data_IF_294525991331
#
_entry.id   IF_294525991331
#
_cell.length_a   1.000
_cell.length_b   1.000
_cell.length_c   1.000
_cell.angle_alpha   90.00
_cell.angle_beta   90.00
_cell.angle_gamma   90.00
#
_symmetry.space_group_name_H-M   'P 1'
#
loop_
_entity.id
_entity.type
_entity.pdbx_description
1 polymer ?
#
# COMPACT_ATOMS: atom_id res chain seq x y z
N UNK A 1 -5.72 17.52 7.09
CA UNK A 1 -5.15 16.77 7.66
C UNK A 1 -5.68 16.07 8.22
N UNK A 2 -6.31 14.08 8.05
CA UNK A 2 -6.40 13.60 8.92
C UNK A 2 -5.44 12.55 9.97
N UNK A 3 -5.46 13.31 11.08
CA UNK A 3 -3.93 12.32 11.92
C UNK A 3 -4.41 11.48 12.19
N UNK A 4 -5.43 11.35 12.31
CA UNK A 4 -6.06 9.34 12.96
C UNK A 4 -5.04 8.63 11.84
N UNK A 5 -5.62 8.85 10.55
CA UNK A 5 -5.17 7.72 9.49
C UNK A 5 -4.09 7.88 9.38
N UNK A 6 -3.06 8.96 9.55
CA UNK A 6 -1.18 9.25 9.22
C UNK A 6 -0.93 8.36 10.19
N UNK A 7 -1.34 8.70 11.65
CA UNK A 7 -1.25 7.49 12.37
C UNK A 7 -0.92 6.10 12.48
N UNK A 8 -2.55 5.59 12.04
CA UNK A 8 -2.87 4.18 12.17
C UNK A 8 -2.08 3.67 10.20
N UNK A 9 -1.50 4.12 9.55
CA UNK A 9 -0.80 3.78 8.68
C UNK A 9 0.91 3.81 8.95
N UNK A 10 1.12 4.67 9.97
CA UNK A 10 3.00 4.33 10.32
C UNK A 10 3.42 5.63 10.01
N UNK A 11 2.74 7.00 8.83
CA UNK A 11 3.27 7.43 7.98
C UNK A 11 3.73 8.41 8.79
N UNK A 12 5.36 9.25 8.20
CA UNK A 12 5.98 9.98 9.20
C UNK A 12 6.07 11.08 7.81
N UNK A 13 6.13 12.32 8.22
CA UNK A 13 6.51 13.80 7.20
C UNK A 13 7.96 13.50 6.83
N UNK A 14 8.86 12.92 7.55
CA UNK A 14 10.13 12.56 6.53
C UNK A 14 10.38 11.78 6.12
N UNK A 15 9.44 10.74 5.90
CA UNK A 15 9.55 9.89 5.09
C UNK A 15 9.39 10.15 3.51
N UNK A 16 10.40 9.48 2.93
CA UNK A 16 10.43 9.26 1.16
C UNK A 16 9.28 8.48 0.58
N UNK A 17 8.21 9.04 0.77
CA UNK A 17 7.07 8.20 0.24
C UNK A 17 6.52 8.79 -0.79
N UNK A 18 5.54 7.46 -1.43
CA UNK A 18 5.06 7.07 -2.62
C UNK A 18 3.60 6.83 -2.46
N UNK A 19 2.57 7.97 -3.31
CA UNK A 19 1.20 7.21 -3.02
C UNK A 19 0.61 7.15 -4.52
N UNK A 20 0.45 5.93 -4.68
CA UNK A 20 -0.17 5.18 -6.39
C UNK A 20 -1.44 5.19 -6.24
N UNK A 21 -1.80 5.87 -7.57
CA UNK A 21 -3.28 5.52 -7.98
C UNK A 21 -4.53 6.00 -7.17
N UNK A 22 -4.10 6.86 -6.16
CA UNK A 22 -5.09 7.51 -5.01
C UNK A 22 -6.51 8.10 -5.32
N UNK A 23 -7.42 7.66 -4.71
CA UNK A 23 -8.96 8.37 -5.30
C UNK A 23 -8.86 9.89 -4.90
N UNK A 24 -9.63 10.50 -5.08
CA UNK A 24 -9.68 11.89 -5.27
C UNK A 24 -9.74 11.92 -3.86
N UNK A 25 -9.50 13.36 -3.65
CA UNK A 25 -9.29 14.22 -2.12
C UNK A 25 -8.74 13.26 -1.09
N UNK A 26 -8.25 12.17 -1.66
CA UNK A 26 -7.10 11.52 -0.50
C UNK A 26 -5.61 12.14 -0.50
N UNK A 27 -5.15 12.82 -1.15
CA UNK A 27 -3.51 12.86 -1.12
C UNK A 27 -3.86 14.47 0.03
N UNK A 28 -4.74 14.93 -0.34
CA UNK A 28 -5.61 16.30 0.56
C UNK A 28 -5.79 15.90 2.01
N UNK A 29 -6.47 14.75 2.36
CA UNK A 29 -6.98 14.23 3.64
C UNK A 29 -5.34 13.72 4.22
N UNK A 30 -4.16 13.20 3.59
CA UNK A 30 -3.26 12.98 3.85
C UNK A 30 -2.21 14.12 4.22
N UNK A 31 -2.11 15.44 3.44
CA UNK A 31 -1.07 16.48 3.58
C UNK A 31 -0.21 16.78 3.72
N UNK A 32 0.75 15.60 3.45
CA UNK A 32 2.06 15.20 3.77
C UNK A 32 2.31 15.22 1.97
N UNK A 33 3.58 16.01 1.50
CA UNK A 33 4.16 15.89 0.32
C UNK A 33 4.41 14.81 -0.58
N UNK A 34 3.92 13.81 -1.12
CA UNK A 34 4.46 12.15 -2.39
C UNK A 34 4.86 12.41 -3.47
N UNK A 35 5.68 11.50 -3.62
CA UNK A 35 5.27 11.08 -5.32
C UNK A 35 4.08 10.42 -5.40
N UNK A 36 3.42 10.75 -6.89
CA UNK A 36 2.40 9.81 -7.39
C UNK A 36 2.72 9.14 -8.54
N UNK A 37 3.67 9.07 -8.63
CA UNK A 37 4.59 8.08 -9.63
C UNK A 37 6.10 7.34 -8.87
N UNK A 38 6.43 6.39 -9.19
CA UNK A 38 7.91 5.42 -8.81
C UNK A 38 8.98 5.44 -9.92
N UNK A 39 10.18 5.69 -9.99
CA UNK A 39 11.41 4.97 -10.17
C UNK A 39 11.82 3.76 -9.47
N UNK A 40 11.81 2.76 -10.72
CA UNK A 40 12.94 1.34 -10.22
C UNK A 40 13.89 1.94 -9.60
N UNK A 41 14.82 2.91 -10.01
CA UNK A 41 15.77 3.47 -9.12
C UNK A 41 15.34 4.15 -7.84
N UNK A 42 13.99 4.52 -7.14
CA UNK A 42 13.85 5.37 -5.98
C UNK A 42 13.70 4.48 -4.65
N UNK A 43 14.35 5.30 -3.49
CA UNK A 43 14.40 4.49 -2.49
C UNK A 43 13.39 5.35 -1.21
N UNK A 44 12.24 4.50 -1.12
CA UNK A 44 11.57 5.06 -0.87
C UNK A 44 10.88 4.28 0.58
N UNK A 45 10.71 4.81 2.39
CA UNK A 45 10.78 5.11 3.19
C UNK A 45 8.92 4.20 3.45
N UNK A 46 8.22 4.64 2.48
CA UNK A 46 6.94 4.74 2.48
C UNK A 46 6.24 4.02 0.98
N UNK A 47 5.33 3.17 0.50
CA UNK A 47 4.88 3.46 -0.40
C UNK A 47 3.31 2.82 -0.03
N UNK A 48 2.21 3.62 -0.74
CA UNK A 48 1.04 3.02 -0.60
C UNK A 48 0.51 3.18 -1.94
N UNK A 49 -0.32 1.81 -2.26
CA UNK A 49 -0.85 1.93 -4.10
C UNK A 49 -2.11 1.32 -3.16
N UNK A 50 -3.18 2.22 -4.35
CA UNK A 50 -4.23 1.41 -4.35
C UNK A 50 -4.70 0.94 -5.69
N UNK A 51 -5.92 -0.40 -5.34
CA UNK A 51 -6.18 -0.83 -6.34
C UNK A 51 -7.39 -1.34 -6.36
N UNK A 52 -7.88 -2.04 -8.14
CA UNK A 52 -8.99 -2.31 -8.20
C UNK A 52 -9.34 -3.90 -8.59
N UNK A 53 -7.94 -3.94 -9.37
CA UNK A 53 -7.58 -4.88 -10.42
C UNK A 53 -6.18 -5.68 -10.40
N UNK A 54 -6.26 -6.98 -9.93
CA UNK A 54 -5.98 -7.86 -9.92
C UNK A 54 -4.21 -7.60 -10.66
N UNK A 55 -4.48 -7.86 -12.08
CA UNK A 55 -3.86 -7.73 -12.88
C UNK A 55 -2.65 -6.73 -12.94
N UNK A 56 -3.52 -5.22 -12.95
CA UNK A 56 -2.68 -4.01 -13.06
C UNK A 56 -1.77 -3.96 -11.36
N UNK A 57 -2.30 -4.20 -10.48
CA UNK A 57 -1.29 -4.53 -9.10
C UNK A 57 0.07 -5.66 -9.61
N UNK A 58 -0.51 -6.33 -10.24
CA UNK A 58 0.80 -7.53 -10.38
C UNK A 58 1.81 -6.99 -11.41
N UNK A 59 1.21 -6.44 -12.14
CA UNK A 59 2.31 -5.66 -13.49
C UNK A 59 2.79 -4.74 -12.85
N UNK A 60 2.44 -3.91 -11.88
CA UNK A 60 3.13 -2.93 -11.06
C UNK A 60 4.18 -3.32 -9.76
N UNK A 61 3.60 -4.11 -9.55
CA UNK A 61 4.29 -5.14 -8.01
C UNK A 61 5.83 -5.00 -8.02
N UNK A 62 6.31 -5.54 -9.14
CA UNK A 62 7.99 -5.46 -9.32
C UNK A 62 9.13 -4.01 -9.21
N UNK A 63 8.06 -3.33 -9.76
CA UNK A 63 8.80 -1.44 -9.61
C UNK A 63 8.30 -1.35 -8.40
N UNK A 64 6.88 -1.36 -7.28
CA UNK A 64 6.99 -1.06 -6.31
C UNK A 64 8.06 -2.13 -4.98
N UNK A 65 7.78 -3.14 -5.13
CA UNK A 65 9.23 -4.07 -4.64
C UNK A 65 10.46 -3.68 -4.66
N UNK A 66 10.97 -2.83 -5.33
CA UNK A 66 12.28 -2.47 -5.93
C UNK A 66 12.72 -1.05 -5.45
N UNK A 67 11.27 -0.13 -5.58
CA UNK A 67 12.04 0.98 -4.89
C UNK A 67 11.97 1.09 -3.56
N UNK A 68 10.75 0.02 -2.90
CA UNK A 68 10.51 0.22 -1.51
C UNK A 68 12.27 -0.34 -0.60
N UNK A 69 12.27 0.66 0.33
CA UNK A 69 13.87 0.19 1.00
C UNK A 69 13.20 -1.18 1.95
N UNK A 70 14.58 -1.64 2.48
CA UNK A 70 14.40 -2.51 3.56
C UNK A 70 13.74 -2.20 4.72
N UNK A 71 13.03 -2.46 5.29
CA UNK A 71 11.62 -2.35 6.78
C UNK A 71 11.00 -0.76 5.71
N UNK A 72 11.01 -0.74 5.17
CA UNK A 72 10.34 0.38 4.33
C UNK A 72 8.44 -0.34 4.61
N UNK A 73 7.80 0.77 4.49
CA UNK A 73 6.34 0.46 4.86
C UNK A 73 5.61 0.06 3.63
N UNK A 74 5.41 -0.80 3.12
CA UNK A 74 4.31 -1.16 1.65
C UNK A 74 2.32 -1.30 2.61
N UNK A 75 1.95 -0.41 1.49
CA UNK A 75 0.41 -0.36 1.70
C UNK A 75 -0.56 -0.86 0.93
N UNK A 76 -1.07 -1.79 0.85
CA UNK A 76 -2.42 -2.22 -0.15
C UNK A 76 -3.44 -1.52 0.11
N UNK A 77 -3.99 -0.99 -0.64
CA UNK A 77 -5.35 -0.22 -0.52
C UNK A 77 -6.06 -0.85 -1.61
N UNK A 78 -7.27 -1.35 -0.83
CA UNK A 78 -8.23 -2.37 -1.74
C UNK A 78 -9.74 -1.77 -1.67
N UNK A 79 -10.91 -2.06 -2.51
CA UNK A 79 -12.37 -1.45 -1.63
C UNK A 79 -12.67 -2.41 -0.97
N UNK A 80 -12.86 -1.82 -0.08
CA UNK A 80 -14.26 -2.56 1.14
C UNK A 80 -15.33 -3.33 0.86
N UNK A 81 -15.53 -4.30 1.27
CA UNK A 81 -16.55 -5.42 0.91
C UNK A 81 -17.93 -4.43 1.03
N UNK A 82 -17.93 -3.68 1.34
CA UNK A 82 -19.06 -2.38 1.03
C UNK A 82 -18.85 -1.85 0.17
N UNK A 83 -18.06 -1.79 -0.41
CA UNK A 83 -17.71 -0.54 -1.99
C UNK A 83 -18.48 -0.74 -2.87
N UNK A 84 -19.24 0.65 -3.55
CA UNK A 84 -19.77 0.38 -5.07
C UNK A 84 -18.70 0.03 -6.06
N UNK A 85 -17.66 0.23 -5.95
CA UNK A 85 -16.00 0.31 -7.12
C UNK A 85 -16.12 -1.17 -7.46
N UNK A 86 -16.48 -1.12 -8.19
CA UNK A 86 -16.37 -2.69 -9.18
C UNK A 86 -14.45 -3.05 -9.14
N UNK A 87 -13.89 -4.10 -8.12
CA UNK A 87 -13.04 -4.70 -8.03
C UNK A 87 -12.87 -6.15 -8.43
N UNK A 88 -11.73 -6.66 -8.60
CA UNK A 88 -11.42 -8.04 -9.01
C UNK A 88 -10.69 -8.64 -7.89
N UNK A 89 -9.79 -7.44 -7.17
CA UNK A 89 -9.19 -7.92 -5.82
C UNK A 89 -9.93 -6.99 -4.65
N UNK A 90 -9.50 -8.51 -3.26
CA UNK A 90 -9.57 -8.32 -2.13
C UNK A 90 -8.43 -8.32 -1.45
N UNK A 91 -8.65 -8.51 0.21
CA UNK A 91 -7.77 -9.09 0.69
C UNK A 91 -7.56 -10.30 1.11
N UNK A 92 -8.15 -11.22 0.62
CA UNK A 92 -7.52 -12.49 0.10
C UNK A 92 -6.45 -13.25 -0.92
N UNK A 93 -7.03 -12.43 -1.89
CA UNK A 93 -6.31 -12.34 -3.35
C UNK A 93 -4.88 -11.34 -2.91
N UNK A 94 -5.14 -10.09 -2.23
CA UNK A 94 -3.94 -10.02 -2.31
C UNK A 94 -2.60 -10.84 -0.73
N UNK A 95 -3.51 -11.27 -0.18
CA UNK A 95 -2.38 -12.25 0.90
C UNK A 95 -2.00 -13.50 0.08
N UNK A 96 -2.96 -13.60 -1.13
CA UNK A 96 -2.37 -15.15 -1.39
C UNK A 96 -1.07 -15.04 -3.04
N UNK A 97 -1.43 -13.70 -3.21
CA UNK A 97 -0.86 -13.21 -4.59
C UNK A 97 0.84 -12.65 -3.97
N UNK A 98 0.77 -11.72 -2.64
CA UNK A 98 1.85 -11.41 -1.76
C UNK A 98 3.24 -12.07 -1.63
N UNK A 99 2.07 -13.02 -0.70
CA UNK A 99 3.10 -14.50 -0.75
C UNK A 99 3.92 -15.06 -1.85
N UNK A 100 3.19 -15.07 -2.50
CA UNK A 100 4.40 -15.52 -3.98
C UNK A 100 5.96 -14.52 -4.01
N UNK A 101 5.77 -13.54 -3.36
CA UNK A 101 6.61 -12.39 -3.69
C UNK A 101 7.32 -12.55 -2.48
N UNK A 102 7.24 -13.59 -1.31
CA UNK A 102 7.72 -13.33 -0.30
C UNK A 102 7.09 -12.56 1.02
N UNK A 103 6.12 -12.13 0.29
CA UNK A 103 5.55 -11.23 1.60
C UNK A 103 4.64 -11.37 2.70
N UNK A 104 4.04 -11.18 3.52
CA UNK A 104 3.37 -10.99 4.49
C UNK A 104 2.11 -10.02 4.80
N UNK A 105 1.08 -10.41 4.98
CA UNK A 105 0.21 -8.90 5.59
C UNK A 105 0.35 -9.28 7.23
N UNK A 106 0.55 -8.14 7.55
CA UNK A 106 1.08 -7.78 9.19
C UNK A 106 0.16 -6.83 9.91
N UNK A 107 -0.88 -5.85 9.15
CA UNK A 107 -1.34 -5.09 9.66
C UNK A 107 -2.69 -5.10 8.59
N UNK A 108 -3.96 -4.66 9.18
CA UNK A 108 -5.12 -4.00 8.12
C UNK A 108 -5.87 -3.04 8.93
N UNK A 109 -6.03 -2.03 7.88
CA UNK A 109 -7.29 -0.68 8.85
C UNK A 109 -8.11 -0.43 7.21
N UNK A 110 -8.76 -0.02 8.01
CA UNK A 110 -9.89 0.82 7.44
C UNK A 110 -9.41 2.09 7.05
N UNK A 111 -9.67 3.09 5.66
CA UNK A 111 -9.09 4.21 5.51
C UNK A 111 -10.78 4.96 5.58
N UNK A 112 -11.53 4.57 5.48
CA UNK A 112 -12.94 4.91 5.38
C UNK A 112 -14.00 3.52 4.80
N UNK A 113 -15.13 4.23 4.43
CA UNK A 113 -16.58 3.30 3.87
C UNK A 113 -15.89 2.37 2.36
N UNK A 114 -15.18 3.04 1.84
CA UNK A 114 -15.23 3.03 0.71
C UNK A 114 -13.60 1.73 0.31
N UNK A 115 -12.66 2.04 1.52
CA UNK A 115 -11.43 1.76 1.43
C UNK A 115 -10.74 1.15 2.43
N UNK A 116 -10.18 -0.26 1.89
CA UNK A 116 -9.33 -0.60 3.31
C UNK A 116 -7.86 -0.92 2.82
N UNK A 117 -6.57 -0.71 3.56
CA UNK A 117 -5.47 -1.37 3.39
C UNK A 117 -4.89 -2.00 4.41
N UNK A 118 -4.15 -3.07 3.74
CA UNK A 118 -3.26 -3.72 4.96
C UNK A 118 -1.84 -3.71 4.49
N UNK A 119 -0.89 -3.69 5.24
CA UNK A 119 0.39 -3.75 5.21
C UNK A 119 1.31 -4.81 5.31
N UNK A 120 1.91 -4.82 4.29
CA UNK A 120 3.05 -6.23 3.54
C UNK A 120 4.40 -5.72 4.17
N UNK A 121 5.25 -6.55 4.97
CA UNK A 121 6.48 -6.78 5.16
C UNK A 121 7.44 -8.10 4.51
N UNK A 122 8.56 -8.91 4.35
CA UNK A 122 8.97 -9.71 3.94
C UNK A 122 8.36 -10.57 4.87
N UNK A 123 8.67 -11.54 4.53
CA UNK A 123 8.59 -13.05 5.42
C UNK A 123 10.27 -13.15 6.01
N UNK A 124 10.32 -12.65 6.78
CA UNK A 124 11.61 -13.17 7.50
C UNK A 124 12.27 -14.62 7.30
N UNK A 125 13.87 -14.52 7.03
CA UNK A 125 13.99 -16.37 7.15
C UNK A 125 13.91 -16.58 8.61
N UNK A 126 13.14 -17.58 8.98
CA UNK A 126 12.86 -18.20 10.31
C UNK A 126 14.09 -18.42 10.55
N UNK A 127 14.85 -17.67 11.94
CA UNK A 127 15.72 -18.22 12.69
C UNK A 127 15.92 -19.11 12.97
N UNK A 128 16.23 -20.28 12.57
CA UNK A 128 16.67 -21.28 12.59
C UNK A 128 17.38 -21.82 13.60
#
# INVERSE_FOLDING_TARGET
>A
MDEELIKKLLFKREYQAAILNAPPDYLDRIGIPVMDDISIRASLDFIQVFVTGKLEFLLQLPKILRALKPGGYLWVSYSSDNSKIPADVNRYILWAEMAKFGMAGVAMIAIDDTWSAMRFQPVGKAKL
#
